data_IF_864929392460
#
_entry.id   IF_864929392460
#
_cell.length_a   1.000
_cell.length_b   1.000
_cell.length_c   1.000
_cell.angle_alpha   90.00
_cell.angle_beta   90.00
_cell.angle_gamma   90.00
#
_symmetry.space_group_name_H-M   'P 1'
#
loop_
_entity.id
_entity.type
_entity.pdbx_description
1 polymer ?
#
# COMPACT_ATOMS: atom_id res chain seq x y z
N UNK A 1 10.59 8.34 7.30
CA UNK A 1 9.20 8.02 8.08
C UNK A 1 7.99 9.35 6.94
N UNK A 2 8.61 10.16 5.97
CA UNK A 2 7.35 11.25 5.40
C UNK A 2 6.98 10.02 4.59
N UNK A 3 8.00 8.91 3.68
CA UNK A 3 7.64 7.86 2.56
C UNK A 3 6.44 7.19 2.92
N UNK A 4 6.35 7.02 4.73
CA UNK A 4 5.62 5.85 5.15
C UNK A 4 4.28 6.86 4.99
N UNK A 5 3.95 7.94 5.17
CA UNK A 5 2.87 8.53 5.20
C UNK A 5 2.12 9.18 3.71
N UNK A 6 2.88 9.25 2.56
CA UNK A 6 2.57 8.81 1.28
C UNK A 6 1.90 7.30 0.94
N UNK A 7 2.89 6.45 1.54
CA UNK A 7 2.28 4.91 1.10
C UNK A 7 0.92 5.18 1.85
N UNK A 8 0.72 5.61 2.87
CA UNK A 8 -0.28 5.85 3.91
C UNK A 8 -1.49 6.29 2.70
N UNK A 9 -1.43 7.59 2.44
CA UNK A 9 -2.14 8.60 1.95
C UNK A 9 -2.37 7.82 0.15
N UNK A 10 -1.77 7.41 -0.38
CA UNK A 10 -2.05 6.36 -1.42
C UNK A 10 -2.72 5.16 -0.86
N UNK A 11 -2.73 4.72 0.00
CA UNK A 11 -3.69 3.90 0.74
C UNK A 11 -4.88 4.09 0.66
N UNK A 12 -4.99 4.98 0.62
CA UNK A 12 -6.83 5.79 1.20
C UNK A 12 -7.28 6.24 -0.16
N UNK A 13 -6.71 6.48 -0.83
CA UNK A 13 -6.89 6.85 -2.31
C UNK A 13 -7.11 5.27 -2.80
N UNK A 14 -6.47 4.93 -2.66
CA UNK A 14 -7.06 3.35 -3.62
C UNK A 14 -8.73 3.10 -3.08
N UNK A 15 -8.61 3.07 -1.81
CA UNK A 15 -9.60 2.20 -1.24
C UNK A 15 -10.52 3.68 -1.31
N UNK A 16 -10.46 4.39 -1.13
CA UNK A 16 -11.88 5.40 -2.07
C UNK A 16 -12.41 5.50 -3.09
N UNK A 17 -11.28 5.37 -3.71
CA UNK A 17 -11.60 4.39 -5.38
C UNK A 17 -12.27 3.67 -5.68
N UNK A 18 -11.91 2.57 -5.15
CA UNK A 18 -12.67 0.88 -4.80
C UNK A 18 -13.64 1.56 -4.45
N UNK A 19 -13.93 2.00 -3.23
CA UNK A 19 -15.39 2.00 -2.74
C UNK A 19 -16.20 2.92 -3.71
N UNK A 20 -15.38 4.24 -4.40
CA UNK A 20 -16.20 4.89 -5.42
C UNK A 20 -17.15 3.91 -6.60
N UNK A 21 -16.15 3.23 -7.08
CA UNK A 21 -16.21 2.38 -8.09
C UNK A 21 -17.48 1.26 -8.02
N UNK A 22 -17.44 1.03 -7.00
CA UNK A 22 -18.50 0.10 -6.47
C UNK A 22 -19.67 1.40 -6.26
N UNK A 23 -20.02 2.35 -5.37
CA UNK A 23 -20.69 3.15 -5.02
C UNK A 23 -21.59 3.51 -6.62
N UNK A 24 -20.89 3.94 -7.35
CA UNK A 24 -21.52 4.37 -8.93
C UNK A 24 -21.78 3.00 -10.06
N UNK A 25 -21.82 1.91 -9.36
CA UNK A 25 -21.65 0.72 -10.33
C UNK A 25 -20.83 0.67 -11.90
N UNK A 26 -19.41 1.05 -11.56
CA UNK A 26 -18.45 1.90 -12.54
C UNK A 26 -18.36 0.50 -13.73
N UNK A 27 -18.53 -1.17 -12.88
CA UNK A 27 -18.45 -2.18 -13.59
C UNK A 27 -19.55 -2.24 -14.43
N UNK A 28 -20.61 -1.70 -14.30
CA UNK A 28 -21.59 -2.02 -15.11
C UNK A 28 -22.13 -0.71 -16.43
N UNK A 29 -21.57 0.33 -16.07
CA UNK A 29 -21.30 1.59 -16.52
C UNK A 29 -20.35 1.02 -18.01
N UNK A 30 -19.33 0.38 -17.51
CA UNK A 30 -18.19 0.02 -18.32
C UNK A 30 -18.67 -0.99 -19.54
N UNK A 31 -19.42 -1.67 -18.80
CA UNK A 31 -19.94 -3.49 -19.54
C UNK A 31 -20.90 -2.59 -20.56
N UNK A 32 -22.00 -1.83 -20.41
CA UNK A 32 -22.94 -1.48 -21.26
C UNK A 32 -22.48 -0.27 -22.33
N UNK A 33 -21.60 0.56 -21.65
CA UNK A 33 -21.18 2.28 -23.01
C UNK A 33 -21.05 1.28 -24.11
N UNK A 34 -21.89 2.48 -25.12
CA UNK A 34 -22.07 2.12 -26.12
C UNK A 34 -20.41 2.08 -26.92
N UNK A 35 -19.59 3.43 -26.54
CA UNK A 35 -18.60 3.54 -26.75
C UNK A 35 -17.69 2.82 -27.28
N UNK A 36 -17.62 1.99 -25.88
CA UNK A 36 -16.39 0.93 -25.65
C UNK A 36 -16.71 -0.31 -25.82
N UNK A 37 -18.39 -0.68 -26.38
CA UNK A 37 -18.90 -1.76 -26.86
C UNK A 37 -18.65 -1.55 -28.90
N UNK A 38 -18.54 -0.57 -29.04
CA UNK A 38 -18.81 0.18 -30.52
C UNK A 38 -17.19 -0.16 -30.66
N UNK A 39 -15.82 0.29 -29.59
CA UNK A 39 -14.62 0.28 -30.40
C UNK A 39 -13.72 -1.20 -29.80
N UNK A 40 -13.90 -1.90 -28.98
CA UNK A 40 -13.20 -3.37 -27.85
C UNK A 40 -14.45 -4.16 -28.67
N UNK A 41 -15.82 -3.95 -28.82
CA UNK A 41 -16.91 -5.38 -28.84
C UNK A 41 -17.66 -5.94 -27.58
N UNK A 42 -18.51 -6.37 -27.03
CA UNK A 42 -19.28 -6.75 -26.17
C UNK A 42 -18.23 -7.53 -25.72
N UNK A 43 -17.59 -8.52 -26.02
CA UNK A 43 -16.70 -9.80 -24.90
C UNK A 43 -15.72 -9.10 -24.84
N UNK A 44 -15.15 -8.04 -25.56
CA UNK A 44 -13.88 -7.34 -24.39
C UNK A 44 -14.33 -6.42 -23.87
N UNK A 45 -15.32 -6.09 -24.38
CA UNK A 45 -15.97 -4.33 -23.05
C UNK A 45 -16.23 -5.92 -22.05
N UNK A 46 -16.93 -6.55 -21.82
CA UNK A 46 -17.08 -7.40 -20.21
C UNK A 46 -15.90 -7.83 -19.97
N UNK A 47 -14.88 -8.26 -20.59
CA UNK A 47 -13.55 -9.02 -19.74
C UNK A 47 -13.04 -7.01 -19.14
N UNK A 48 -12.61 -6.57 -20.20
CA UNK A 48 -12.09 -5.10 -19.58
C UNK A 48 -12.71 -4.75 -17.96
N UNK A 49 -13.98 -4.52 -18.17
CA UNK A 49 -15.36 -4.61 -16.91
C UNK A 49 -14.27 -5.13 -15.80
N UNK A 50 -13.93 -6.62 -15.97
CA UNK A 50 -13.61 -7.24 -14.92
C UNK A 50 -12.46 -7.16 -14.50
N UNK A 51 -11.57 -6.90 -15.55
CA UNK A 51 -10.67 -6.34 -15.23
C UNK A 51 -9.94 -4.88 -14.61
N UNK A 52 -10.91 -4.13 -14.98
CA UNK A 52 -10.91 -2.68 -14.25
C UNK A 52 -11.03 -2.82 -12.97
N UNK A 53 -12.51 -3.91 -12.65
CA UNK A 53 -12.66 -3.99 -11.34
C UNK A 53 -11.90 -4.70 -10.38
N UNK A 54 -10.31 -5.93 -10.42
CA UNK A 54 -9.48 -6.34 -9.75
C UNK A 54 -9.13 -5.60 -10.04
N UNK A 55 -8.24 -4.26 -10.68
CA UNK A 55 -7.25 -3.47 -10.52
C UNK A 55 -7.30 -2.14 -10.16
N UNK A 56 -8.79 -1.31 -9.93
CA UNK A 56 -8.62 -0.02 -9.99
C UNK A 56 -7.82 0.19 -8.95
N UNK A 57 -8.30 -0.29 -7.76
CA UNK A 57 -7.86 -0.14 -6.28
C UNK A 57 -6.28 -0.02 -6.48
N UNK A 58 -5.52 -1.19 -6.81
CA UNK A 58 -3.87 -0.95 -7.18
C UNK A 58 -3.32 -0.36 -8.35
N UNK A 59 -4.40 0.39 -9.36
CA UNK A 59 -4.34 1.57 -10.37
C UNK A 59 -4.15 2.85 -9.68
N UNK A 60 -4.85 3.27 -9.27
CA UNK A 60 -5.26 4.39 -8.10
C UNK A 60 -4.32 4.70 -7.11
N UNK A 61 -3.87 3.55 -6.04
CA UNK A 61 -2.49 3.22 -5.37
C UNK A 61 -1.71 3.95 -5.76
N UNK A 62 -1.03 2.77 -7.07
CA UNK A 62 -0.12 3.18 -7.62
C UNK A 62 0.37 4.34 -8.38
N UNK A 63 -0.61 4.85 -9.07
CA UNK A 63 -0.78 6.34 -9.50
C UNK A 63 -0.65 7.69 -8.45
N UNK A 64 -1.31 7.19 -7.81
CA UNK A 64 -1.28 8.20 -6.80
C UNK A 64 -0.09 8.23 -5.74
N UNK A 65 0.48 7.34 -5.90
CA UNK A 65 2.00 7.34 -5.25
C UNK A 65 2.90 7.96 -6.09
N UNK A 66 2.90 7.50 -7.08
CA UNK A 66 4.03 7.95 -8.17
C UNK A 66 3.90 9.47 -8.49
N UNK A 67 2.17 10.02 -8.42
CA UNK A 67 1.97 11.72 -8.58
C UNK A 67 2.49 12.42 -6.85
N UNK A 68 2.22 11.61 -5.75
CA UNK A 68 2.84 11.95 -4.06
C UNK A 68 4.47 11.55 -4.33
N UNK A 69 4.93 10.71 -4.90
CA UNK A 69 6.56 11.30 -4.85
C UNK A 69 7.05 11.90 -5.97
N UNK A 70 6.39 12.08 -7.04
CA UNK A 70 6.73 12.97 -7.63
C UNK A 70 6.77 14.66 -7.61
N UNK A 71 5.82 14.65 -6.98
CA UNK A 71 5.23 15.91 -6.67
C UNK A 71 5.94 17.19 -5.56
N UNK A 72 5.24 15.84 -4.26
CA UNK A 72 5.68 16.56 -2.87
C UNK A 72 6.94 16.74 -2.16
N UNK A 73 7.98 16.08 -3.08
CA UNK A 73 9.22 16.45 -2.23
C UNK A 73 9.47 17.54 -3.33
N UNK A 74 9.52 17.70 -4.39
CA UNK A 74 9.70 19.06 -4.95
C UNK A 74 9.21 19.78 -4.79
N UNK A 75 7.58 20.50 -4.49
CA UNK A 75 7.60 21.49 -3.59
C UNK A 75 8.06 21.45 -2.66
N UNK A 76 8.11 20.49 -1.65
CA UNK A 76 8.99 20.85 -0.06
C UNK A 76 10.45 21.80 -0.26
N UNK A 77 11.32 20.73 -1.60
CA UNK A 77 12.70 21.24 -1.37
C UNK A 77 12.29 22.79 -1.70
N UNK A 78 11.50 23.05 -2.55
CA UNK A 78 11.27 24.86 -2.94
C UNK A 78 10.95 25.38 -1.56
N UNK A 79 10.92 24.69 -0.41
CA UNK A 79 10.37 25.83 0.53
C UNK A 79 11.27 25.38 1.78
N UNK A 80 12.93 25.12 1.10
CA UNK A 80 13.80 24.83 2.15
C UNK A 80 14.42 23.75 3.33
N UNK A 81 12.85 22.96 3.05
CA UNK A 81 12.85 21.61 3.85
C UNK A 81 13.37 20.83 2.89
N UNK A 82 14.75 20.28 3.54
CA UNK A 82 15.62 19.17 2.83
C UNK A 82 15.27 18.03 3.29
N UNK A 83 14.30 17.57 3.21
CA UNK A 83 13.39 16.69 3.11
C UNK A 83 14.38 15.22 2.78
N UNK A 84 15.12 15.19 3.93
CA UNK A 84 16.14 13.30 3.32
C UNK A 84 15.17 12.00 3.16
N UNK A 85 14.18 12.32 1.71
CA UNK A 85 13.56 11.29 1.63
C UNK A 85 14.95 10.34 0.30
N UNK A 86 15.47 9.40 1.95
CA UNK A 86 16.61 8.36 1.43
C UNK A 86 16.32 7.50 0.87
N UNK A 87 15.46 7.46 -0.78
CA UNK A 87 14.81 6.72 -1.31
C UNK A 87 15.56 5.17 -0.81
N UNK A 88 14.96 4.33 -0.45
CA UNK A 88 15.09 3.16 0.02
C UNK A 88 15.44 2.03 -1.06
N UNK A 89 15.11 2.62 -2.29
CA UNK A 89 15.76 2.11 -3.66
C UNK A 89 17.21 2.62 -4.08
N UNK A 90 17.24 4.26 -4.32
CA UNK A 90 18.56 4.48 -4.50
C UNK A 90 19.27 3.99 -3.61
N UNK A 91 19.50 4.18 -2.35
CA UNK A 91 20.27 3.95 -1.19
C UNK A 91 20.73 1.97 -1.70
N UNK A 92 19.46 1.47 -1.86
CA UNK A 92 20.09 0.22 -2.11
C UNK A 92 20.87 0.13 -3.75
N UNK A 93 20.73 1.00 -4.27
CA UNK A 93 21.27 0.84 -5.74
C UNK A 93 22.71 1.74 -5.82
N UNK A 94 22.45 3.07 -4.88
CA UNK A 94 24.33 3.24 -4.08
C UNK A 94 25.03 1.82 -3.96
N UNK A 95 24.30 1.33 -3.00
CA UNK A 95 25.11 0.58 -2.49
C UNK A 95 24.98 -0.95 -3.77
N UNK A 96 24.80 -1.01 -4.48
CA UNK A 96 25.23 -1.81 -5.66
C UNK A 96 26.18 -1.58 -6.54
N UNK A 97 26.01 -0.13 -6.97
CA UNK A 97 26.89 0.51 -8.09
C UNK A 97 28.14 0.50 -7.03
N UNK A 98 28.49 0.76 -5.28
CA UNK A 98 29.81 0.73 -4.61
C UNK A 98 30.47 -0.66 -4.69
N UNK A 99 29.29 -1.46 -4.93
CA UNK A 99 29.97 -3.13 -5.10
C UNK A 99 30.24 -3.45 -6.52
N UNK A 100 29.61 -2.72 -7.25
CA UNK A 100 30.33 -2.91 -8.82
C UNK A 100 31.24 -2.25 -9.12
N UNK A 101 31.68 -0.78 -8.64
CA UNK A 101 32.72 -0.34 -8.65
C UNK A 101 34.39 -0.56 -8.08
N UNK A 102 33.89 -0.55 -6.70
CA UNK A 102 34.94 -1.17 -5.96
C UNK A 102 35.16 -2.62 -5.80
N UNK A 103 34.80 -3.11 -6.34
CA UNK A 103 34.86 -4.75 -6.12
C UNK A 103 33.94 -5.36 -5.75
N UNK A 104 34.29 -6.85 -5.50
CA UNK A 104 34.11 -7.53 -3.96
C UNK A 104 35.03 -7.61 -2.76
N UNK A 105 35.80 -6.42 -2.71
CA UNK A 105 36.44 -5.47 -1.65
C UNK A 105 35.74 -4.95 -0.87
N UNK A 106 34.44 -4.46 -1.21
CA UNK A 106 33.36 -3.67 -0.57
C UNK A 106 33.02 -4.48 0.30
N UNK A 107 32.81 -5.83 0.47
CA UNK A 107 32.26 -6.61 1.80
C UNK A 107 33.40 -6.65 2.22
N UNK A 108 33.99 -6.19 2.21
CA UNK A 108 35.42 -6.85 3.56
C UNK A 108 35.21 -5.59 4.82
N UNK A 109 34.64 -4.08 4.15
CA UNK A 109 34.48 -2.99 4.47
C UNK A 109 33.43 -3.03 6.08
N UNK A 110 33.60 -2.83 7.21
CA UNK A 110 33.07 -2.71 7.84
C UNK A 110 31.48 -1.59 7.65
N UNK A 111 31.88 -0.33 6.87
CA UNK A 111 30.60 0.52 6.84
C UNK A 111 29.85 -0.35 5.62
N UNK A 112 30.04 -1.21 4.59
CA UNK A 112 28.75 -1.42 4.29
C UNK A 112 28.34 -2.79 4.81
N UNK A 113 28.35 -3.23 6.13
CA UNK A 113 27.90 -4.36 6.75
C UNK A 113 26.85 -3.53 7.76
N UNK A 114 27.34 -2.25 7.65
CA UNK A 114 26.35 -1.16 8.95
C UNK A 114 25.36 -0.48 8.06
N UNK A 115 25.93 -0.43 6.57
CA UNK A 115 24.33 0.41 5.46
C UNK A 115 23.33 -0.74 5.28
N UNK A 116 23.83 -1.91 5.47
CA UNK A 116 22.59 -3.33 5.21
C UNK A 116 21.46 -3.13 6.19
N UNK A 117 21.72 -2.92 7.40
CA UNK A 117 20.84 -3.03 8.19
C UNK A 117 20.08 -1.41 8.34
N UNK A 118 20.58 -0.57 8.24
CA UNK A 118 20.01 1.19 8.22
C UNK A 118 19.11 0.89 6.70
N UNK A 119 19.62 0.40 5.62
CA UNK A 119 18.35 0.38 4.64
C UNK A 119 17.37 -0.73 4.99
N UNK A 120 17.31 -1.94 5.65
CA UNK A 120 16.53 -2.85 6.02
C UNK A 120 15.55 -1.75 7.24
N UNK A 121 16.16 -1.34 8.07
CA UNK A 121 15.00 -0.42 9.07
C UNK A 121 14.56 0.23 8.57
N UNK A 122 15.07 1.22 7.30
CA UNK A 122 14.50 2.20 6.91
C UNK A 122 12.99 1.42 6.00
N UNK A 123 13.23 0.70 5.57
CA UNK A 123 12.18 0.22 4.32
C UNK A 123 11.59 -0.35 5.59
N UNK A 124 11.51 -1.62 6.70
CA UNK A 124 10.59 -1.68 7.73
C UNK A 124 9.61 -0.45 8.62
N UNK A 125 10.87 0.67 8.70
CA UNK A 125 9.69 1.82 9.28
C UNK A 125 8.70 2.70 8.69
N UNK A 126 9.10 2.37 7.08
CA UNK A 126 8.18 2.87 6.45
C UNK A 126 7.08 2.68 6.56
N UNK A 127 6.74 0.85 6.52
CA UNK A 127 5.77 -0.14 6.37
C UNK A 127 5.21 -0.02 7.96
N UNK A 128 5.88 -0.25 8.44
CA UNK A 128 5.15 0.64 10.09
C UNK A 128 4.34 1.56 10.16
N UNK A 129 4.71 2.41 9.83
CA UNK A 129 4.56 3.78 9.68
C UNK A 129 3.27 3.87 9.02
N UNK A 130 3.13 3.50 7.67
CA UNK A 130 2.17 3.23 6.76
C UNK A 130 0.70 2.69 7.39
N UNK A 131 1.17 0.97 8.14
CA UNK A 131 0.35 0.31 8.70
C UNK A 131 -0.11 0.84 9.86
N UNK A 132 0.94 1.69 10.44
CA UNK A 132 0.18 1.96 11.87
C UNK A 132 -0.65 3.58 11.94
N UNK A 133 -0.54 4.29 10.73
CA UNK A 133 -1.81 5.73 10.20
C UNK A 133 -2.55 4.64 9.69
N UNK A 134 -3.14 3.65 8.76
CA UNK A 134 -4.15 2.59 8.12
C UNK A 134 -4.90 2.87 9.56
N UNK A 135 -4.08 1.67 10.28
CA UNK A 135 -4.77 1.34 11.62
C UNK A 135 -5.28 2.09 12.47
N UNK A 136 -4.72 2.88 12.57
CA UNK A 136 -5.47 4.06 13.34
C UNK A 136 -6.97 5.15 13.07
N UNK A 137 -6.63 5.25 11.33
CA UNK A 137 -7.49 5.64 10.66
C UNK A 137 -8.86 4.55 10.63
N UNK A 138 -8.52 3.01 10.59
CA UNK A 138 -9.51 2.40 10.99
C UNK A 138 -9.89 1.80 12.14
N UNK A 139 -9.61 2.38 13.21
CA UNK A 139 -9.91 2.55 14.23
C UNK A 139 -10.70 3.71 14.64
N UNK A 140 -10.50 5.06 14.06
CA UNK A 140 -11.00 6.15 14.08
C UNK A 140 -12.71 5.96 13.68
N UNK A 141 -12.04 5.56 12.35
CA UNK A 141 -13.60 5.66 11.03
C UNK A 141 -14.76 4.85 11.50
N UNK A 142 -14.17 3.82 12.76
CA UNK A 142 -15.41 2.17 13.31
C UNK A 142 -16.10 3.32 14.45
N UNK A 143 -15.68 4.45 14.87
CA UNK A 143 -16.60 4.91 16.05
C UNK A 143 -16.83 4.82 17.30
N UNK A 144 -16.51 4.25 18.01
CA UNK A 144 -17.02 4.20 19.14
C UNK A 144 -17.17 5.40 19.97
N UNK A 145 -18.99 5.80 20.15
CA UNK A 145 -19.14 6.42 21.20
C UNK A 145 -18.63 6.50 22.25
N UNK A 146 -18.29 7.56 22.98
CA UNK A 146 -17.33 7.74 24.24
C UNK A 146 -16.99 6.65 25.59
N UNK A 147 -18.26 5.21 25.52
CA UNK A 147 -18.89 4.64 26.54
C UNK A 147 -17.84 3.70 26.85
N UNK A 148 -17.30 2.95 25.52
CA UNK A 148 -16.94 1.44 25.87
C UNK A 148 -15.12 1.56 25.94
N UNK A 149 -15.00 2.05 26.12
CA UNK A 149 -13.26 2.19 25.98
C UNK A 149 -12.38 1.64 27.13
N UNK A 150 -13.27 0.80 28.31
CA UNK A 150 -12.25 0.21 28.81
C UNK A 150 -12.25 -1.04 28.75
N UNK A 151 -13.20 -1.79 28.03
CA UNK A 151 -13.34 -3.77 27.84
C UNK A 151 -12.88 -3.40 26.73
N UNK A 152 -12.65 -2.83 25.53
CA UNK A 152 -11.96 -2.85 24.12
C UNK A 152 -10.07 -2.64 24.26
N UNK A 153 -10.03 -2.17 25.46
CA UNK A 153 -8.13 -2.00 25.99
C UNK A 153 -7.49 -3.46 25.57
N UNK A 154 -8.50 -3.78 26.64
CA UNK A 154 -8.15 -5.22 27.44
C UNK A 154 -8.39 -6.26 26.63
N UNK A 155 -9.43 -6.59 25.64
CA UNK A 155 -9.53 -7.14 24.45
C UNK A 155 -8.48 -6.82 23.23
N UNK A 156 -7.92 -5.72 23.06
CA UNK A 156 -7.06 -5.03 22.40
C UNK A 156 -5.21 -5.73 22.91
N UNK A 157 -5.16 -5.83 23.67
CA UNK A 157 -4.24 -5.84 24.44
C UNK A 157 -4.15 -7.75 24.71
N UNK A 158 -4.86 -8.04 24.48
CA UNK A 158 -4.77 -9.86 24.72
C UNK A 158 -4.66 -10.61 23.33
N UNK A 159 -4.75 -9.52 22.26
CA UNK A 159 -4.91 -10.31 20.92
C UNK A 159 -3.46 -9.45 20.02
N UNK A 160 -3.30 -8.45 20.52
CA UNK A 160 -1.74 -8.29 20.29
C UNK A 160 -0.86 -8.70 21.15
N UNK A 161 -1.18 -9.67 22.02
CA UNK A 161 -0.04 -10.51 22.72
C UNK A 161 -0.14 -11.96 21.48
N UNK A 162 -0.73 -11.89 20.94
CA UNK A 162 -1.78 -13.31 20.75
C UNK A 162 -0.86 -13.44 19.32
N UNK A 163 -1.50 -12.24 18.39
CA UNK A 163 -1.50 -12.87 17.10
C UNK A 163 -0.81 -11.64 15.81
N UNK A 164 0.42 -11.08 16.24
CA UNK A 164 1.58 -10.52 15.16
C UNK A 164 1.33 -11.15 14.07
N UNK A 165 1.41 -12.56 13.82
CA UNK A 165 1.38 -13.24 12.67
C UNK A 165 0.51 -13.88 11.83
N UNK A 166 -0.75 -13.38 11.74
CA UNK A 166 -1.70 -13.53 11.08
C UNK A 166 -1.53 -12.46 9.89
N UNK A 167 -1.13 -11.43 10.16
CA UNK A 167 -0.59 -10.08 9.54
C UNK A 167 -0.45 -10.49 8.19
N UNK A 168 0.93 -11.19 8.28
CA UNK A 168 1.90 -11.54 7.62
C UNK A 168 1.44 -12.78 6.62
N UNK A 169 0.62 -13.54 7.41
CA UNK A 169 -0.04 -14.75 6.50
C UNK A 169 -1.14 -14.36 5.99
N UNK A 170 -1.88 -14.39 5.04
CA UNK A 170 -3.30 -14.27 4.56
C UNK A 170 -4.19 -15.87 5.04
N UNK A 171 -4.91 -15.87 5.40
CA UNK A 171 -5.73 -16.32 5.95
C UNK A 171 -6.14 -17.47 4.57
N UNK A 172 -5.32 -19.07 3.92
CA UNK A 172 -5.53 -19.17 3.12
C UNK A 172 -7.06 -19.35 3.23
N UNK A 173 -7.08 -18.76 1.37
CA UNK A 173 -9.20 -18.55 1.27
C UNK A 173 -9.57 -19.90 1.74
N UNK A 174 -10.68 -19.96 2.08
CA UNK A 174 -11.89 -20.90 2.11
C UNK A 174 -11.69 -21.38 0.98
N UNK A 175 -11.78 -22.62 0.69
CA UNK A 175 -11.58 -23.40 -0.68
C UNK A 175 -13.31 -23.65 -0.85
N UNK A 176 -13.97 -23.30 -0.90
CA UNK A 176 -15.16 -24.03 -1.82
C UNK A 176 -16.30 -24.22 -0.71
N UNK A 177 -16.84 -23.11 -0.87
CA UNK A 177 -18.48 -23.18 -0.96
C UNK A 177 -19.19 -23.13 -2.15
N UNK A 178 -19.31 -24.60 -2.66
CA UNK A 178 -20.19 -24.70 -3.77
C UNK A 178 -20.72 -26.41 -3.26
N UNK A 179 -21.92 -26.70 -3.07
CA UNK A 179 -22.60 -27.95 -2.07
C UNK A 179 -23.43 -28.42 -1.59
N UNK A 180 -24.83 -27.54 -1.32
CA UNK A 180 -26.13 -27.61 -0.52
C UNK A 180 -27.06 -26.51 -1.91
N UNK A 181 -27.75 -27.17 -1.95
CA UNK A 181 -28.90 -28.16 -1.88
C UNK A 181 -30.07 -27.96 -3.22
N UNK A 182 -30.65 -29.55 -3.50
CA UNK A 182 -31.87 -29.20 -2.64
C UNK A 182 -31.80 -30.82 -1.90
#
# INVERSE_FOLDING_TARGET
>A
MFTGVLLFASSVVAGWTENAFVLHRLDSALRWNPRIRAVLGAERAARWAIWWRANVSSMAGNISLGFLFGLVPELLAGFGLGLQVRHVTLSTGLMGAATATLGWGVLHESAFWWAVPGVIANGLLNVVTSFYLAFRLALRARGIGLQDRRLLRTALRSRLRRNLLSFVWPPRAAAAQTGDTP
#
